data_IF_327756713282
#
_entry.id   IF_327756713282
#
_cell.length_a   1.000
_cell.length_b   1.000
_cell.length_c   1.000
_cell.angle_alpha   90.00
_cell.angle_beta   90.00
_cell.angle_gamma   90.00
#
_symmetry.space_group_name_H-M   'P 1'
#
loop_
_entity.id
_entity.type
_entity.pdbx_description
1 polymer ?
#
# COMPACT_ATOMS: atom_id res chain seq x y z
N UNK A 1 -2.82 55.97 -67.96
CA UNK A 1 -1.97 56.26 -66.79
C UNK A 1 -2.81 55.39 -65.88
N UNK A 2 -2.93 54.01 -65.26
CA UNK A 2 -3.96 53.81 -64.20
C UNK A 2 -3.22 52.78 -63.11
N UNK A 3 -1.81 52.75 -63.02
CA UNK A 3 -1.18 51.58 -62.41
C UNK A 3 -1.51 51.88 -60.64
N UNK A 4 -1.56 53.17 -60.07
CA UNK A 4 -1.82 53.40 -58.68
C UNK A 4 -3.18 53.14 -58.53
N UNK A 5 -4.11 53.27 -59.04
CA UNK A 5 -5.84 52.54 -58.80
C UNK A 5 -5.70 51.01 -58.46
N UNK A 6 -4.51 50.40 -59.82
CA UNK A 6 -4.58 48.68 -59.32
C UNK A 6 -3.85 48.46 -57.30
N UNK A 7 -2.93 49.21 -57.40
CA UNK A 7 -2.29 48.74 -56.17
C UNK A 7 -3.14 48.98 -54.62
N UNK A 8 -3.77 50.03 -54.86
CA UNK A 8 -4.57 50.45 -53.70
C UNK A 8 -5.80 49.70 -53.49
N UNK A 9 -6.31 49.07 -54.60
CA UNK A 9 -7.91 47.97 -54.68
C UNK A 9 -7.15 46.23 -53.67
N UNK A 10 -5.76 46.79 -54.46
CA UNK A 10 -5.03 45.22 -53.87
C UNK A 10 -4.57 45.14 -52.16
N UNK A 11 -4.58 46.36 -51.81
CA UNK A 11 -4.03 46.67 -50.25
C UNK A 11 -5.10 46.50 -49.49
N UNK A 12 -6.08 46.88 -49.77
CA UNK A 12 -7.76 46.94 -48.86
C UNK A 12 -8.18 45.58 -49.18
N UNK A 13 -8.29 44.70 -50.09
CA UNK A 13 -8.45 43.11 -50.33
C UNK A 13 -7.28 42.65 -49.42
N UNK A 14 -6.58 42.53 -49.33
CA UNK A 14 -5.42 42.09 -47.73
C UNK A 14 -5.51 42.26 -46.75
N UNK A 15 -6.39 43.86 -46.26
CA UNK A 15 -6.55 44.44 -44.99
C UNK A 15 -7.78 43.64 -44.80
N UNK A 16 -8.66 43.61 -45.21
CA UNK A 16 -10.12 42.76 -44.75
C UNK A 16 -9.41 41.16 -44.61
N UNK A 17 -8.91 41.21 -45.33
CA UNK A 17 -8.32 39.30 -45.19
C UNK A 17 -7.69 39.06 -43.80
N UNK A 18 -6.76 39.95 -43.52
CA UNK A 18 -6.11 40.00 -42.67
C UNK A 18 -7.69 40.30 -41.15
N UNK A 19 -8.50 41.34 -41.44
CA UNK A 19 -9.39 41.35 -40.27
C UNK A 19 -10.19 40.18 -39.69
N UNK A 20 -10.54 39.63 -41.11
CA UNK A 20 -11.22 38.13 -40.97
C UNK A 20 -10.46 36.95 -40.09
N UNK A 21 -9.02 36.98 -40.62
CA UNK A 21 -7.99 35.96 -39.78
C UNK A 21 -8.14 36.66 -38.21
N UNK A 22 -7.91 37.71 -37.68
CA UNK A 22 -8.03 38.21 -36.18
C UNK A 22 -9.45 38.17 -35.53
N UNK A 23 -10.31 38.23 -36.28
CA UNK A 23 -11.56 38.07 -35.74
C UNK A 23 -11.41 36.23 -35.72
N UNK A 24 -11.26 35.58 -36.20
CA UNK A 24 -11.07 33.99 -36.12
C UNK A 24 -10.37 33.67 -35.39
N UNK A 25 -9.17 34.47 -35.03
CA UNK A 25 -8.36 33.92 -33.94
C UNK A 25 -8.88 34.39 -32.50
N UNK A 26 -9.43 35.79 -32.54
CA UNK A 26 -10.18 36.22 -31.00
C UNK A 26 -11.13 35.02 -30.75
N UNK A 27 -12.36 34.53 -31.43
CA UNK A 27 -12.83 33.75 -31.28
C UNK A 27 -12.04 32.41 -30.85
N UNK A 28 -11.12 31.98 -31.66
CA UNK A 28 -10.69 31.07 -31.10
C UNK A 28 -10.15 30.95 -29.69
N UNK A 29 -9.19 32.14 -28.99
CA UNK A 29 -8.58 32.64 -27.97
C UNK A 29 -9.83 32.86 -26.75
N UNK A 30 -11.24 33.10 -27.00
CA UNK A 30 -12.06 32.84 -25.93
C UNK A 30 -12.81 31.55 -25.64
N UNK A 31 -12.39 30.95 -27.00
CA UNK A 31 -13.13 29.29 -26.92
C UNK A 31 -12.45 28.54 -25.76
N UNK A 32 -10.69 28.85 -26.25
CA UNK A 32 -9.47 27.99 -25.27
C UNK A 32 -9.52 28.69 -24.07
N UNK A 33 -10.08 30.00 -23.66
CA UNK A 33 -9.68 30.42 -22.05
C UNK A 33 -11.47 29.68 -21.24
N UNK A 34 -12.34 29.83 -22.12
CA UNK A 34 -13.35 28.51 -21.41
C UNK A 34 -12.80 27.00 -21.13
N UNK A 35 -12.07 26.80 -22.23
CA UNK A 35 -11.66 25.41 -22.22
C UNK A 35 -10.60 25.14 -21.02
N UNK A 36 -9.55 25.77 -20.77
CA UNK A 36 -8.51 26.19 -19.91
C UNK A 36 -9.35 26.30 -18.36
N UNK A 37 -10.41 27.39 -18.08
CA UNK A 37 -11.02 27.59 -17.05
C UNK A 37 -12.05 26.03 -16.54
N UNK A 38 -12.64 25.50 -17.40
CA UNK A 38 -13.02 24.28 -17.23
C UNK A 38 -12.64 23.06 -16.77
N UNK A 39 -11.24 22.86 -17.41
CA UNK A 39 -10.42 22.21 -17.40
C UNK A 39 -9.69 22.46 -15.83
N UNK A 40 -9.52 23.28 -15.19
CA UNK A 40 -8.83 24.24 -13.68
C UNK A 40 -9.66 23.13 -12.98
N UNK A 41 -11.13 24.00 -12.89
CA UNK A 41 -12.24 23.42 -11.65
C UNK A 41 -12.23 22.02 -11.98
N UNK A 42 -12.19 21.23 -13.00
CA UNK A 42 -11.91 19.72 -12.93
C UNK A 42 -10.69 19.09 -12.32
N UNK A 43 -9.48 19.54 -12.34
CA UNK A 43 -8.24 19.00 -11.65
C UNK A 43 -8.25 19.30 -10.48
N UNK A 44 -8.76 21.09 -9.80
CA UNK A 44 -9.04 21.31 -8.40
C UNK A 44 -10.25 20.22 -7.62
N UNK A 45 -11.37 19.92 -8.13
CA UNK A 45 -12.26 19.49 -7.71
C UNK A 45 -11.16 17.47 -7.15
N UNK A 46 -10.66 17.05 -8.46
CA UNK A 46 -10.31 15.85 -8.51
C UNK A 46 -9.13 15.91 -7.37
N UNK A 47 -8.47 16.73 -7.09
CA UNK A 47 -7.66 16.61 -6.02
C UNK A 47 -7.72 16.69 -5.18
N UNK A 48 -8.85 17.57 -4.84
CA UNK A 48 -9.68 17.28 -3.08
C UNK A 48 -10.38 16.41 -3.09
N UNK A 49 -10.71 15.50 -3.96
CA UNK A 49 -11.17 14.46 -3.97
C UNK A 49 -10.58 13.25 -3.80
N UNK A 50 -9.34 13.04 -4.19
CA UNK A 50 -8.10 11.67 -4.14
C UNK A 50 -7.12 12.49 -2.48
N UNK A 51 -7.05 13.29 -2.03
CA UNK A 51 -6.88 14.00 -1.21
C UNK A 51 -7.61 13.16 0.40
N UNK A 52 -8.90 13.33 0.25
CA UNK A 52 -9.93 12.73 1.18
C UNK A 52 -9.78 11.58 1.15
N UNK A 53 -9.82 10.77 -0.28
CA UNK A 53 -9.92 9.33 -0.24
C UNK A 53 -8.42 8.50 0.32
N UNK A 54 -7.52 9.39 0.48
CA UNK A 54 -6.14 8.90 1.14
C UNK A 54 -6.07 8.56 2.36
N UNK A 55 -6.80 9.34 2.72
CA UNK A 55 -6.87 10.27 4.18
C UNK A 55 -7.76 8.84 4.65
N UNK A 56 -8.77 8.83 4.23
CA UNK A 56 -10.32 7.44 4.97
C UNK A 56 -9.59 6.13 4.75
N UNK A 57 -8.62 5.78 3.48
CA UNK A 57 -8.10 4.32 3.29
C UNK A 57 -7.22 4.34 4.40
N UNK A 58 -5.79 4.82 4.60
CA UNK A 58 -5.16 4.91 5.81
C UNK A 58 -5.77 4.90 7.11
N UNK A 59 -7.02 4.94 7.50
CA UNK A 59 -7.37 5.24 9.08
C UNK A 59 -8.40 4.14 8.63
N UNK A 60 -8.79 3.52 7.71
CA UNK A 60 -9.75 2.49 8.08
C UNK A 60 -8.61 0.89 8.03
N UNK A 61 -7.17 1.04 7.33
CA UNK A 61 -6.58 0.32 7.33
C UNK A 61 -5.47 -0.21 9.26
N UNK A 62 -5.31 1.25 9.50
CA UNK A 62 -5.29 1.00 10.98
C UNK A 62 -6.33 1.12 11.83
N UNK A 63 -7.40 1.27 11.61
CA UNK A 63 -8.43 0.68 12.83
C UNK A 63 -8.91 -0.63 12.90
N UNK A 64 -8.42 -1.28 11.61
CA UNK A 64 -8.91 -3.26 11.42
C UNK A 64 -7.62 -3.74 11.66
N UNK A 65 -6.36 -2.96 11.79
CA UNK A 65 -5.11 -3.77 12.14
C UNK A 65 -5.08 -3.57 13.69
N UNK A 66 -5.84 -2.46 14.47
CA UNK A 66 -5.98 -2.33 15.96
C UNK A 66 -7.13 -3.43 16.56
N UNK A 67 -7.94 -3.57 16.19
CA UNK A 67 -8.98 -4.25 16.20
C UNK A 67 -8.10 -5.43 16.16
N UNK A 68 -8.08 -6.45 14.99
CA UNK A 68 -7.08 -7.51 15.04
C UNK A 68 -6.82 -7.83 15.77
N UNK A 69 -5.40 -6.60 16.22
CA UNK A 69 -4.58 -6.94 17.67
C UNK A 69 -4.77 -7.34 19.25
N UNK A 70 -6.32 -6.50 19.37
CA UNK A 70 -6.87 -6.40 20.51
C UNK A 70 -7.70 -7.99 20.47
N UNK A 71 -8.07 -8.17 20.04
CA UNK A 71 -8.53 -9.54 19.78
C UNK A 71 -7.74 -10.67 19.82
N UNK A 72 -6.87 -10.83 18.98
CA UNK A 72 -6.03 -11.44 19.57
C UNK A 72 -5.34 -11.62 20.91
N UNK A 73 -5.06 -10.20 21.33
CA UNK A 73 -4.29 -10.14 23.43
C UNK A 73 -5.32 -10.14 23.56
N UNK A 74 -6.76 -10.43 23.57
CA UNK A 74 -7.94 -11.12 24.69
C UNK A 74 -8.32 -12.69 24.79
N UNK A 75 -8.13 -12.76 23.35
CA UNK A 75 -7.76 -14.65 22.89
C UNK A 75 -6.67 -15.45 23.89
N UNK A 76 -5.55 -14.62 23.55
CA UNK A 76 -4.36 -15.36 24.10
C UNK A 76 -4.15 -15.02 24.81
N UNK A 77 -4.19 -13.59 25.93
CA UNK A 77 -3.72 -13.58 27.42
C UNK A 77 -4.41 -14.04 28.02
N UNK A 78 -5.72 -14.86 28.03
CA UNK A 78 -5.88 -15.46 29.18
C UNK A 78 -5.50 -17.08 28.76
N UNK A 79 -5.39 -17.36 27.92
CA UNK A 79 -5.13 -18.38 27.17
C UNK A 79 -3.27 -18.99 27.46
N UNK A 80 -2.78 -17.64 28.00
CA UNK A 80 -1.34 -18.36 28.78
C UNK A 80 -1.53 -18.33 29.85
N UNK A 81 -2.76 -18.08 31.11
CA UNK A 81 -2.73 -18.53 31.86
C UNK A 81 -3.30 -19.83 32.03
N UNK A 82 -4.17 -20.24 31.17
CA UNK A 82 -4.25 -22.19 31.04
C UNK A 82 -3.77 -22.73 30.50
N UNK A 83 -2.82 -22.62 29.85
CA UNK A 83 -1.23 -23.48 29.34
C UNK A 83 -0.66 -23.54 30.68
N UNK A 84 -0.32 -22.48 31.25
CA UNK A 84 0.26 -22.61 32.58
C UNK A 84 -0.06 -23.51 33.19
N UNK A 85 -1.59 -23.72 33.63
CA UNK A 85 -2.22 -24.44 34.58
C UNK A 85 -2.01 -25.69 34.07
N UNK A 86 -2.02 -25.63 32.71
CA UNK A 86 -1.96 -27.52 32.01
C UNK A 86 -0.48 -27.73 32.51
N UNK A 87 0.70 -26.99 31.93
CA UNK A 87 2.42 -27.48 31.62
C UNK A 87 2.76 -27.44 33.06
N UNK A 88 2.54 -26.67 34.02
CA UNK A 88 3.15 -27.16 35.49
C UNK A 88 2.62 -28.36 36.03
N UNK A 89 2.08 -29.08 35.98
CA UNK A 89 1.97 -30.28 36.97
C UNK A 89 2.79 -31.37 35.88
N UNK A 90 2.58 -31.06 34.83
CA UNK A 90 3.84 -31.95 33.80
C UNK A 90 5.02 -31.89 33.80
N UNK A 91 5.67 -30.56 33.92
CA UNK A 91 7.29 -30.51 34.41
C UNK A 91 7.56 -30.85 35.94
N UNK A 92 6.55 -30.67 36.69
CA UNK A 92 7.06 -31.34 37.97
C UNK A 92 7.21 -32.84 37.85
N UNK A 93 6.37 -33.61 37.19
CA UNK A 93 6.64 -34.86 36.63
C UNK A 93 7.77 -35.19 36.17
N UNK A 94 8.21 -34.77 35.19
CA UNK A 94 9.58 -34.80 34.38
C UNK A 94 10.52 -34.54 35.14
N UNK A 95 10.39 -33.58 35.64
CA UNK A 95 11.50 -33.62 36.98
C UNK A 95 11.55 -34.90 38.22
N UNK A 96 10.86 -35.05 38.22
CA UNK A 96 10.40 -36.54 39.32
C UNK A 96 10.93 -37.59 38.19
N UNK A 97 10.77 -37.73 37.08
CA UNK A 97 11.65 -38.80 36.38
C UNK A 97 12.86 -38.64 36.12
N UNK A 98 13.46 -37.13 36.08
CA UNK A 98 15.04 -37.28 36.03
C UNK A 98 15.78 -37.99 36.84
N UNK A 99 15.88 -38.69 36.11
CA UNK A 99 17.24 -39.88 36.46
C UNK A 99 18.37 -38.83 37.77
N UNK A 100 18.91 -39.33 38.90
CA UNK A 100 19.37 -38.83 39.53
C UNK A 100 21.08 -38.70 39.00
N UNK A 101 21.52 -37.46 39.01
CA UNK A 101 22.75 -37.19 38.55
C UNK A 101 24.31 -38.59 38.83
N UNK A 102 23.88 -38.97 39.97
CA UNK A 102 25.03 -40.07 40.16
C UNK A 102 23.68 -41.00 40.03
N UNK A 103 22.99 -41.68 38.60
CA UNK A 103 22.86 -42.90 38.06
C UNK A 103 23.91 -43.26 37.11
N UNK A 104 24.66 -44.16 38.11
CA UNK A 104 25.65 -45.06 37.49
C UNK A 104 24.79 -46.16 36.45
N UNK A 105 24.76 -46.10 34.68
CA UNK A 105 24.03 -46.91 34.12
C UNK A 105 24.46 -48.58 34.72
N UNK A 106 23.74 -49.32 34.31
CA UNK A 106 24.01 -50.52 34.19
C UNK A 106 25.44 -51.27 33.09
N UNK A 107 26.06 -51.90 34.09
CA UNK A 107 27.16 -52.23 32.68
C UNK A 107 26.31 -53.15 31.91
N UNK A 108 26.10 -52.67 30.87
CA UNK A 108 24.94 -53.54 29.63
C UNK A 108 25.97 -54.62 29.26
N UNK A 109 25.74 -55.96 29.31
CA UNK A 109 26.52 -57.45 28.49
C UNK A 109 27.12 -56.41 27.10
N UNK A 110 28.09 -56.37 26.90
CA UNK A 110 28.71 -55.85 25.07
C UNK A 110 28.64 -56.95 24.30
N UNK A 111 27.88 -56.86 23.76
CA UNK A 111 27.95 -57.95 22.52
C UNK A 111 28.65 -57.65 21.36
N UNK A 112 29.32 -58.47 20.76
CA UNK A 112 30.61 -58.11 19.54
C UNK A 112 30.06 -57.88 18.28
N UNK A 113 28.13 -57.88 17.88
CA UNK A 113 27.50 -58.02 17.20
C UNK A 113 27.64 -58.86 16.29
N UNK A 114 28.08 -60.03 16.93
CA UNK A 114 28.00 -61.83 16.29
C UNK A 114 27.04 -62.38 17.55
N UNK A 115 26.51 -61.92 18.73
CA UNK A 115 25.81 -62.57 19.63
C UNK A 115 26.82 -63.69 20.54
N UNK A 116 27.83 -62.54 20.70
CA UNK A 116 29.09 -63.43 21.28
C UNK A 116 29.36 -62.63 22.99
N UNK A 117 29.39 -62.93 24.21
CA UNK A 117 29.68 -61.84 25.12
C UNK A 117 31.23 -61.26 25.27
N UNK A 118 31.55 -60.07 25.12
CA UNK A 118 32.82 -59.51 25.26
C UNK A 118 33.10 -60.15 27.14
N UNK A 119 34.44 -60.40 27.01
CA UNK A 119 34.71 -60.98 28.44
C UNK A 119 35.50 -59.50 29.03
#
# INVERSE_FOLDING_TARGET
MSVMVIDIDKSEDRMTEFEKKVNKLMKAVEERDYEIASLKNHIESRDATKSSHTHIVKNVDKGKTEMMANSIKTQYGGLAQTFSLCYEPYMKRFDNLRMPNEYQSPKFQQFDGKDNLKQ
#
